data_IF_600158250585
#
_entry.id   IF_600158250585
#
_cell.length_a   1.000
_cell.length_b   1.000
_cell.length_c   1.000
_cell.angle_alpha   90.00
_cell.angle_beta   90.00
_cell.angle_gamma   90.00
#
_symmetry.space_group_name_H-M   'P 1'
#
loop_
_entity.id
_entity.type
_entity.pdbx_description
1 polymer ?
#
# COMPACT_ATOMS: atom_id res chain seq x y z
N UNK A 1 -45.81 -28.41 4.75
CA UNK A 1 -46.38 -27.32 3.82
C UNK A 1 -44.75 -26.56 3.16
N UNK A 2 -44.27 -27.12 2.46
CA UNK A 2 -43.09 -26.16 1.37
C UNK A 2 -43.62 -25.41 0.67
N UNK A 3 -43.45 -24.21 1.13
CA UNK A 3 -43.97 -23.21 0.30
C UNK A 3 -43.83 -23.51 -1.09
N UNK A 4 -45.14 -23.08 -2.09
CA UNK A 4 -45.48 -22.86 -3.13
C UNK A 4 -44.28 -22.36 -4.22
N UNK A 5 -43.67 -21.66 -3.68
CA UNK A 5 -42.76 -20.27 -4.23
C UNK A 5 -41.19 -21.12 -4.05
N UNK A 6 -40.80 -22.15 -2.71
CA UNK A 6 -39.77 -22.87 -2.84
C UNK A 6 -39.80 -23.69 -4.00
N UNK A 7 -40.26 -24.30 -4.19
CA UNK A 7 -41.27 -25.11 -5.54
C UNK A 7 -40.74 -24.65 -6.68
N UNK A 8 -41.18 -23.28 -6.90
CA UNK A 8 -41.42 -22.91 -8.16
C UNK A 8 -40.16 -22.15 -8.52
N UNK A 9 -39.19 -21.98 -7.50
CA UNK A 9 -37.79 -21.16 -7.59
C UNK A 9 -36.55 -22.40 -8.13
N UNK A 10 -36.86 -23.72 -7.23
CA UNK A 10 -36.07 -25.00 -7.69
C UNK A 10 -36.19 -25.30 -8.69
N UNK A 11 -37.99 -25.51 -9.36
CA UNK A 11 -38.31 -25.49 -10.72
C UNK A 11 -37.47 -24.96 -11.94
N UNK A 12 -37.49 -23.82 -11.47
CA UNK A 12 -37.01 -22.71 -12.65
C UNK A 12 -35.61 -22.55 -13.11
N UNK A 13 -35.05 -23.47 -12.11
CA UNK A 13 -33.23 -23.69 -12.06
C UNK A 13 -32.78 -24.75 -12.86
N UNK A 14 -33.28 -25.65 -12.06
CA UNK A 14 -33.44 -27.54 -11.83
C UNK A 14 -33.30 -27.76 -13.51
N UNK A 15 -32.16 -28.77 -14.30
CA UNK A 15 -32.66 -28.83 -15.89
C UNK A 15 -33.64 -30.57 -16.00
N UNK A 16 -34.20 -30.40 -14.79
CA UNK A 16 -35.21 -31.40 -15.16
C UNK A 16 -36.02 -31.32 -13.19
N UNK A 17 -37.41 -30.70 -14.02
CA UNK A 17 -38.09 -30.47 -12.96
C UNK A 17 -38.54 -31.63 -12.38
N UNK A 18 -38.77 -32.59 -12.77
CA UNK A 18 -39.61 -34.06 -12.02
C UNK A 18 -38.10 -34.17 -10.98
N UNK A 19 -37.05 -33.85 -11.28
CA UNK A 19 -35.61 -33.91 -10.37
C UNK A 19 -35.42 -33.57 -8.72
N UNK A 20 -35.98 -32.17 -9.30
CA UNK A 20 -36.32 -31.33 -8.36
C UNK A 20 -37.85 -31.39 -7.34
N UNK A 21 -38.44 -31.99 -7.98
CA UNK A 21 -40.02 -32.30 -6.54
C UNK A 21 -39.55 -33.87 -5.92
N UNK A 22 -38.82 -34.90 -6.63
CA UNK A 22 -38.43 -36.30 -5.50
C UNK A 22 -37.07 -35.82 -4.89
N UNK A 23 -36.30 -34.52 -4.96
CA UNK A 23 -35.28 -33.79 -4.17
C UNK A 23 -35.95 -32.99 -2.90
N UNK A 24 -36.86 -32.33 -2.84
CA UNK A 24 -37.68 -31.82 -1.68
C UNK A 24 -38.57 -32.30 -1.32
N UNK A 25 -38.91 -33.61 -1.83
CA UNK A 25 -40.07 -35.05 -0.92
C UNK A 25 -38.60 -35.76 -0.49
N UNK A 26 -37.30 -35.91 -1.12
CA UNK A 26 -36.05 -36.59 -0.57
C UNK A 26 -35.95 -36.09 0.69
N UNK A 27 -35.76 -34.68 0.97
CA UNK A 27 -35.28 -33.78 2.17
C UNK A 27 -36.22 -34.15 3.06
N UNK A 28 -37.30 -34.04 3.04
CA UNK A 28 -38.07 -33.99 4.65
C UNK A 28 -38.55 -35.36 4.96
N UNK A 29 -37.62 -36.68 3.98
CA UNK A 29 -37.85 -38.05 5.02
C UNK A 29 -35.80 -38.45 4.94
N UNK A 30 -35.11 -37.52 5.27
CA UNK A 30 -33.19 -38.04 4.57
C UNK A 30 -33.42 -39.62 5.69
N UNK A 31 -33.71 -40.31 6.35
CA UNK A 31 -33.87 -41.45 7.09
C UNK A 31 -34.35 -42.32 6.24
N UNK A 32 -34.98 -41.93 5.12
CA UNK A 32 -35.58 -43.24 3.94
C UNK A 32 -34.83 -43.14 2.70
N UNK A 33 -33.52 -42.76 2.63
CA UNK A 33 -32.89 -42.86 1.89
C UNK A 33 -31.45 -43.83 1.88
N UNK A 34 -31.63 -44.30 0.67
CA UNK A 34 -30.51 -45.45 0.66
C UNK A 34 -29.45 -44.43 -0.27
N UNK A 35 -27.94 -45.50 -0.09
CA UNK A 35 -26.85 -44.97 -0.59
C UNK A 35 -27.14 -44.46 -1.60
N UNK A 36 -27.54 -44.89 -2.76
CA UNK A 36 -27.91 -44.54 -4.15
C UNK A 36 -28.66 -43.36 -4.12
N UNK A 37 -29.61 -43.29 -3.75
CA UNK A 37 -30.61 -42.45 -3.19
C UNK A 37 -30.07 -40.84 -2.68
N UNK A 38 -29.14 -41.28 -1.48
CA UNK A 38 -27.90 -39.99 -1.24
C UNK A 38 -27.23 -39.70 -2.09
N UNK A 39 -26.48 -40.34 -2.88
CA UNK A 39 -25.54 -40.04 -4.39
C UNK A 39 -26.88 -39.22 -5.42
N UNK A 40 -27.68 -39.70 -5.64
CA UNK A 40 -28.47 -39.43 -6.73
C UNK A 40 -28.66 -37.44 -6.22
N UNK A 41 -28.82 -37.27 -4.94
CA UNK A 41 -29.37 -36.47 -4.20
C UNK A 41 -28.29 -35.46 -3.71
N UNK A 42 -27.32 -35.96 -3.89
CA UNK A 42 -25.64 -35.62 -4.00
C UNK A 42 -25.60 -35.11 -5.43
N UNK A 43 -25.93 -35.56 -6.23
CA UNK A 43 -25.63 -35.29 -7.51
C UNK A 43 -26.57 -34.30 -8.31
N UNK A 44 -28.13 -34.10 -7.69
CA UNK A 44 -28.33 -33.12 -7.64
C UNK A 44 -28.23 -31.63 -7.27
N UNK A 45 -28.01 -31.66 -6.19
CA UNK A 45 -27.04 -30.52 -5.39
C UNK A 45 -25.96 -29.69 -6.36
N UNK A 46 -24.99 -30.88 -6.71
CA UNK A 46 -24.08 -30.50 -7.57
C UNK A 46 -24.33 -29.33 -8.87
N UNK A 47 -25.33 -30.15 -9.82
CA UNK A 47 -25.65 -29.56 -10.79
C UNK A 47 -26.75 -28.72 -10.29
N UNK A 48 -27.48 -28.50 -10.04
CA UNK A 48 -28.16 -27.17 -9.54
C UNK A 48 -27.84 -26.13 -8.99
N UNK A 49 -26.57 -26.33 -8.15
CA UNK A 49 -25.67 -25.30 -7.90
C UNK A 49 -24.92 -24.72 -9.14
N UNK A 50 -24.34 -25.38 -10.05
CA UNK A 50 -23.40 -24.94 -11.16
C UNK A 50 -24.43 -24.25 -12.45
N UNK A 51 -25.91 -24.96 -12.34
CA UNK A 51 -26.95 -24.09 -12.73
C UNK A 51 -27.65 -23.16 -12.57
N UNK A 52 -27.35 -22.88 -10.81
CA UNK A 52 -27.73 -21.48 -10.25
C UNK A 52 -26.49 -20.37 -10.63
N UNK A 53 -25.48 -21.08 -10.62
CA UNK A 53 -24.22 -20.42 -11.25
C UNK A 53 -24.01 -19.62 -12.95
N UNK A 54 -24.41 -20.66 -13.66
CA UNK A 54 -24.89 -20.39 -14.83
C UNK A 54 -25.98 -19.43 -15.21
N UNK A 55 -26.78 -19.12 -14.25
CA UNK A 55 -28.55 -18.43 -14.87
C UNK A 55 -27.93 -17.20 -14.43
N UNK A 56 -28.51 -16.33 -15.62
CA UNK A 56 -28.37 -14.87 -15.79
C UNK A 56 -29.25 -14.22 -14.77
N UNK A 57 -30.11 -14.94 -14.04
CA UNK A 57 -31.43 -14.39 -12.99
C UNK A 57 -30.15 -14.28 -11.71
N UNK A 58 -29.19 -15.34 -11.45
CA UNK A 58 -28.45 -14.96 -10.25
C UNK A 58 -27.06 -14.52 -10.23
N UNK A 59 -26.86 -13.75 -11.20
CA UNK A 59 -25.47 -12.75 -11.78
C UNK A 59 -25.93 -11.49 -11.32
N UNK A 60 -25.08 -11.97 -10.07
CA UNK A 60 -24.45 -10.34 -8.94
C UNK A 60 -24.21 -9.14 -9.91
N UNK A 61 -24.05 -8.15 -9.79
CA UNK A 61 -24.40 -7.39 -10.54
C UNK A 61 -23.09 -6.53 -10.70
N UNK A 62 -22.89 -7.17 -12.30
CA UNK A 62 -21.16 -7.50 -13.18
C UNK A 62 -20.44 -6.05 -13.03
N UNK A 63 -18.86 -6.09 -12.98
CA UNK A 63 -18.07 -5.41 -12.93
C UNK A 63 -18.22 -4.21 -14.19
N UNK A 64 -18.56 -5.10 -14.71
CA UNK A 64 -18.66 -4.11 -16.17
C UNK A 64 -19.97 -3.07 -16.76
N UNK A 65 -21.57 -3.74 -15.83
CA UNK A 65 -22.29 -2.99 -15.13
C UNK A 65 -22.14 -1.62 -14.38
N UNK A 66 -21.28 -1.77 -13.32
CA UNK A 66 -20.88 -1.22 -12.39
C UNK A 66 -20.00 0.04 -13.14
N UNK A 67 -19.08 -0.26 -14.42
CA UNK A 67 -18.71 0.91 -14.64
C UNK A 67 -18.97 1.04 -15.88
N UNK A 68 -20.01 0.94 -16.42
CA UNK A 68 -20.78 1.63 -17.32
C UNK A 68 -22.04 2.47 -16.86
N UNK A 69 -22.34 1.91 -15.26
CA UNK A 69 -23.01 3.13 -14.57
C UNK A 69 -22.29 4.14 -14.08
N UNK A 70 -21.12 4.00 -13.67
CA UNK A 70 -19.75 5.27 -13.29
C UNK A 70 -19.90 6.20 -14.41
N UNK A 71 -19.94 5.42 -15.25
CA UNK A 71 -19.60 6.21 -17.30
C UNK A 71 -20.81 7.22 -17.28
N UNK A 72 -22.04 6.76 -17.13
CA UNK A 72 -23.29 7.51 -17.13
C UNK A 72 -23.21 8.46 -15.92
N UNK A 73 -22.29 9.02 -14.87
CA UNK A 73 -22.62 9.61 -13.94
C UNK A 73 -21.11 11.08 -14.07
N UNK A 74 -20.40 9.82 -14.82
CA UNK A 74 -19.24 11.26 -15.42
C UNK A 74 -19.73 12.13 -15.54
N UNK A 75 -18.88 13.32 -15.22
CA UNK A 75 -19.13 15.14 -15.78
C UNK A 75 -18.65 15.25 -17.39
N UNK A 76 -20.11 15.52 -17.67
CA UNK A 76 -20.09 15.88 -19.25
C UNK A 76 -19.30 17.38 -19.68
N UNK A 77 -19.14 17.91 -18.70
CA UNK A 77 -17.96 19.68 -18.79
C UNK A 77 -17.28 19.63 -17.85
N UNK A 78 -16.11 20.06 -18.01
CA UNK A 78 -14.74 20.40 -17.29
C UNK A 78 -15.14 21.36 -15.82
N UNK A 79 -16.42 22.12 -15.85
CA UNK A 79 -16.77 23.14 -14.74
C UNK A 79 -18.22 22.89 -14.11
N UNK A 80 -18.72 21.11 -14.51
CA UNK A 80 -19.64 21.02 -13.51
C UNK A 80 -19.58 20.37 -12.70
N UNK A 81 -20.27 20.61 -11.84
CA UNK A 81 -20.32 20.06 -10.35
C UNK A 81 -20.82 18.73 -10.11
N UNK A 82 -20.36 18.07 -9.06
CA UNK A 82 -20.57 16.85 -8.39
C UNK A 82 -22.23 17.37 -7.90
N UNK A 83 -23.42 17.04 -8.34
CA UNK A 83 -24.81 16.83 -7.40
C UNK A 83 -25.84 16.11 -6.96
N UNK A 84 -26.74 15.41 -6.59
CA UNK A 84 -27.71 14.27 -5.95
C UNK A 84 -28.81 14.37 -7.68
N UNK A 85 -28.42 13.56 -7.87
CA UNK A 85 -29.37 13.32 -8.99
C UNK A 85 -30.94 12.73 -8.73
N UNK A 86 -30.83 11.76 -7.65
CA UNK A 86 -31.64 10.89 -6.87
C UNK A 86 -31.94 10.33 -5.95
N UNK A 87 -32.49 10.05 -4.97
CA UNK A 87 -32.04 8.78 -3.43
C UNK A 87 -33.23 8.17 -4.01
N UNK A 88 -32.73 7.01 -3.02
CA UNK A 88 -33.55 5.79 -2.57
C UNK A 88 -33.58 5.96 -1.14
N UNK A 89 -34.42 5.31 -0.47
CA UNK A 89 -34.33 5.12 0.99
C UNK A 89 -34.91 3.64 1.42
N UNK A 90 -34.38 2.61 1.87
CA UNK A 90 -34.44 1.38 2.23
C UNK A 90 -34.30 1.39 3.54
N UNK A 91 -35.53 0.85 3.95
CA UNK A 91 -35.80 0.18 5.58
C UNK A 91 -35.73 -0.99 5.74
N UNK A 92 -34.86 -1.30 6.49
CA UNK A 92 -34.15 -2.48 7.32
C UNK A 92 -34.01 -2.38 8.70
N UNK A 93 -35.22 -3.23 9.08
CA UNK A 93 -35.28 -3.44 10.76
C UNK A 93 -35.56 -2.02 10.93
N UNK A 94 -35.04 -1.63 12.02
CA UNK A 94 -35.39 -0.06 13.05
C UNK A 94 -33.52 0.51 11.89
N UNK A 95 -33.01 0.65 10.84
CA UNK A 95 -32.28 0.64 9.84
C UNK A 95 -32.84 1.04 8.32
N UNK A 96 -32.69 2.94 8.59
CA UNK A 96 -32.87 3.61 7.50
C UNK A 96 -31.68 3.43 6.39
N UNK A 97 -31.26 2.67 5.90
CA UNK A 97 -29.90 3.18 4.57
C UNK A 97 -30.93 4.46 3.56
N UNK A 98 -29.96 5.12 3.31
CA UNK A 98 -30.13 6.03 2.00
C UNK A 98 -28.89 5.89 0.98
N UNK A 99 -29.51 6.09 -0.57
CA UNK A 99 -28.48 6.12 -1.17
C UNK A 99 -28.94 7.16 -2.08
N UNK A 100 -27.75 8.08 -2.56
CA UNK A 100 -28.19 9.04 -3.33
C UNK A 100 -27.36 8.67 -4.27
N UNK A 101 -27.87 9.09 -5.83
CA UNK A 101 -27.25 8.68 -7.07
C UNK A 101 -26.91 10.51 -7.50
N UNK A 102 -25.60 10.12 -7.49
CA UNK A 102 -24.39 11.38 -8.06
C UNK A 102 -24.91 11.35 -9.51
N UNK A 103 -24.43 12.89 -9.90
CA UNK A 103 -24.74 13.29 -11.24
C UNK A 103 -23.10 14.20 -11.22
N UNK A 104 -22.81 14.21 -12.09
CA UNK A 104 -21.91 15.40 -12.82
C UNK A 104 -20.16 14.56 -11.64
N UNK A 105 -19.69 13.38 -11.58
CA UNK A 105 -18.73 13.05 -10.79
C UNK A 105 -17.51 13.45 -11.87
N UNK A 106 -16.73 13.55 -10.92
CA UNK A 106 -15.12 13.07 -11.34
C UNK A 106 -14.30 11.95 -12.10
N UNK A 107 -13.86 12.56 -13.47
CA UNK A 107 -13.18 11.16 -13.70
C UNK A 107 -12.43 10.35 -12.91
N UNK A 108 -12.51 8.95 -13.64
CA UNK A 108 -11.77 7.73 -12.51
C UNK A 108 -10.28 8.20 -11.92
N UNK A 109 -9.60 9.00 -12.97
CA UNK A 109 -8.32 9.18 -12.42
C UNK A 109 -8.33 10.23 -11.09
N UNK A 110 -9.57 10.98 -11.16
CA UNK A 110 -10.14 12.14 -10.00
C UNK A 110 -10.90 11.96 -8.95
N UNK A 111 -11.03 10.59 -9.08
CA UNK A 111 -12.47 10.27 -9.02
C UNK A 111 -11.72 10.19 -6.66
N UNK A 112 -10.79 9.60 -6.75
CA UNK A 112 -10.53 8.65 -5.27
C UNK A 112 -10.40 10.02 -4.59
N UNK A 113 -9.60 11.04 -5.35
CA UNK A 113 -9.14 12.36 -4.27
C UNK A 113 -10.17 13.19 -4.08
N UNK A 114 -11.11 12.75 -4.65
CA UNK A 114 -12.61 13.68 -4.72
C UNK A 114 -13.35 12.97 -3.17
N UNK A 115 -13.80 11.93 -3.73
CA UNK A 115 -14.71 10.98 -2.93
C UNK A 115 -13.58 11.31 -1.41
N UNK A 116 -11.93 11.25 -1.60
CA UNK A 116 -11.68 11.42 -0.02
C UNK A 116 -12.23 12.57 0.56
N UNK A 117 -11.58 13.85 -0.29
CA UNK A 117 -11.94 14.82 0.67
C UNK A 117 -13.19 15.11 0.77
N UNK A 118 -14.94 14.52 0.38
CA UNK A 118 -15.92 14.32 1.15
C UNK A 118 -15.96 13.62 1.66
N UNK A 119 -15.22 12.75 1.77
CA UNK A 119 -15.65 11.70 3.07
C UNK A 119 -14.61 12.55 4.18
N UNK A 120 -13.68 13.25 3.76
CA UNK A 120 -13.28 13.77 5.09
C UNK A 120 -14.24 15.02 6.08
N UNK A 121 -15.06 15.81 5.15
CA UNK A 121 -15.53 16.27 5.16
C UNK A 121 -16.58 16.09 6.01
N UNK A 122 -17.23 14.69 5.50
CA UNK A 122 -18.96 14.45 6.00
C UNK A 122 -18.44 13.78 7.25
N UNK A 123 -17.35 13.04 7.76
CA UNK A 123 -16.67 11.82 8.20
C UNK A 123 -15.97 12.93 9.39
N UNK A 124 -15.56 14.11 9.55
CA UNK A 124 -14.89 14.79 10.27
C UNK A 124 -14.53 14.24 11.97
N UNK A 125 -13.70 15.17 12.90
CA UNK A 125 -13.31 14.72 14.00
C UNK A 125 -14.47 14.41 15.35
N UNK A 126 -15.63 14.13 14.71
CA UNK A 126 -16.87 14.15 15.02
C UNK A 126 -17.21 12.86 15.80
N UNK A 127 -17.32 12.30 17.28
CA UNK A 127 -17.67 10.74 17.44
C UNK A 127 -19.10 10.42 16.64
N UNK A 128 -19.55 9.85 15.71
CA UNK A 128 -20.77 9.37 15.53
C UNK A 128 -20.85 7.65 14.50
N UNK A 129 -21.94 6.91 15.03
CA UNK A 129 -21.87 6.28 14.04
C UNK A 129 -22.21 6.15 12.60
N UNK A 130 -22.28 7.48 11.94
CA UNK A 130 -22.89 7.89 10.56
C UNK A 130 -21.26 7.54 9.46
N UNK A 131 -21.75 6.16 8.95
CA UNK A 131 -20.47 6.07 7.73
C UNK A 131 -21.31 6.85 6.20
N UNK A 132 -20.62 7.96 6.27
CA UNK A 132 -20.76 8.07 4.66
C UNK A 132 -19.47 7.21 3.49
N UNK A 133 -20.31 6.41 2.64
CA UNK A 133 -19.24 5.79 2.13
C UNK A 133 -19.82 6.44 0.19
N UNK A 134 -19.03 6.39 -0.38
CA UNK A 134 -18.79 7.06 -1.58
C UNK A 134 -18.66 5.86 -2.39
N UNK A 135 -19.33 5.60 -3.74
CA UNK A 135 -18.79 4.30 -4.43
C UNK A 135 -18.73 4.61 -5.95
N UNK A 136 -17.58 4.45 -6.66
CA UNK A 136 -17.19 4.67 -7.61
C UNK A 136 -18.14 4.52 -8.91
N UNK A 137 -19.38 3.98 -8.79
CA UNK A 137 -20.57 3.83 -9.29
C UNK A 137 -21.40 5.61 -9.05
N UNK A 138 -20.80 6.06 -8.60
CA UNK A 138 -21.75 7.86 -8.58
C UNK A 138 -22.43 7.75 -6.98
N UNK A 139 -22.55 6.43 -6.24
CA UNK A 139 -23.79 6.21 -5.17
C UNK A 139 -22.87 7.04 -3.84
N UNK A 140 -23.47 7.35 -3.37
CA UNK A 140 -23.34 7.87 -1.65
C UNK A 140 -24.46 7.34 -0.76
N UNK A 141 -24.01 6.41 -0.06
CA UNK A 141 -24.67 5.42 0.83
C UNK A 141 -24.53 6.44 2.32
N UNK A 142 -25.67 6.47 2.92
CA UNK A 142 -25.89 6.69 4.42
C UNK A 142 -26.63 5.70 5.46
N UNK A 143 -25.75 4.86 5.94
CA UNK A 143 -26.57 4.20 7.15
C UNK A 143 -26.43 4.80 8.04
N UNK A 144 -27.81 4.12 8.75
CA UNK A 144 -28.02 4.66 10.17
C UNK A 144 -28.22 6.28 10.14
N UNK A 145 -29.40 6.78 9.07
CA UNK A 145 -30.20 7.96 9.47
C UNK A 145 -30.69 7.88 10.93
N UNK A 146 -30.33 8.44 12.41
CA UNK A 146 -31.40 8.81 13.30
C UNK A 146 -30.98 10.21 13.28
N UNK A 147 -32.23 11.02 13.14
CA UNK A 147 -32.46 12.13 13.13
C UNK A 147 -33.30 13.06 12.11
N UNK A 148 -32.81 14.56 12.12
CA UNK A 148 -33.39 15.27 10.72
C UNK A 148 -32.45 14.74 9.40
N UNK A 149 -33.76 14.49 8.55
CA UNK A 149 -33.10 14.24 7.59
C UNK A 149 -33.08 15.43 6.68
N UNK A 150 -33.21 16.68 6.94
CA UNK A 150 -33.02 17.74 6.15
C UNK A 150 -31.89 18.61 6.10
N UNK A 151 -31.02 17.99 7.46
CA UNK A 151 -29.68 18.80 7.87
C UNK A 151 -28.65 18.05 7.73
N UNK A 152 -29.33 16.81 7.57
CA UNK A 152 -28.28 16.03 6.89
C UNK A 152 -28.21 15.86 5.24
N UNK A 153 -29.17 16.45 4.35
CA UNK A 153 -29.16 16.57 3.07
C UNK A 153 -28.14 17.99 2.96
N UNK A 154 -28.44 19.36 3.35
CA UNK A 154 -27.75 20.12 3.93
C UNK A 154 -26.72 20.18 3.77
N UNK A 155 -26.32 19.35 4.87
CA UNK A 155 -24.71 18.88 4.98
C UNK A 155 -24.04 18.43 3.73
N UNK A 156 -24.37 17.54 3.11
CA UNK A 156 -24.27 16.68 1.72
C UNK A 156 -23.88 17.41 0.55
N UNK A 157 -25.11 18.86 0.41
CA UNK A 157 -25.16 19.92 -0.51
C UNK A 157 -23.71 20.80 -0.31
N UNK A 158 -23.78 20.80 0.49
CA UNK A 158 -22.44 21.89 1.29
C UNK A 158 -21.02 20.61 0.64
N UNK A 159 -21.12 19.55 1.45
CA UNK A 159 -20.19 18.88 0.81
C UNK A 159 -19.40 18.27 -0.64
N UNK A 160 -20.35 18.37 -1.51
CA UNK A 160 -20.11 18.48 -2.77
C UNK A 160 -20.19 19.64 -3.47
N UNK A 161 -20.81 20.63 -2.97
CA UNK A 161 -20.09 22.28 -2.97
C UNK A 161 -18.79 22.25 -2.70
N UNK A 162 -18.21 22.07 -1.38
CA UNK A 162 -16.91 22.33 -0.94
C UNK A 162 -15.61 21.59 -1.56
N UNK A 163 -15.98 20.34 -2.09
CA UNK A 163 -15.23 19.16 -1.70
C UNK A 163 -14.40 19.60 -3.73
N UNK A 164 -14.98 20.32 -4.48
CA UNK A 164 -14.01 20.49 -5.82
C UNK A 164 -13.22 21.92 -5.55
N UNK A 165 -13.60 23.32 -4.57
CA UNK A 165 -13.01 23.98 -3.84
C UNK A 165 -11.52 23.30 -3.28
N UNK A 166 -11.95 22.06 -2.28
CA UNK A 166 -11.01 21.72 -1.46
C UNK A 166 -10.03 20.88 -2.12
N UNK A 167 -10.16 20.14 -3.41
CA UNK A 167 -9.81 19.23 -3.99
C UNK A 167 -8.40 20.28 -4.60
N UNK A 168 -9.04 21.21 -5.41
CA UNK A 168 -8.41 22.55 -6.65
C UNK A 168 -7.20 22.87 -5.20
N UNK A 169 -7.95 23.34 -3.98
CA UNK A 169 -6.77 23.84 -3.37
C UNK A 169 -5.90 23.22 -2.39
N UNK A 170 -6.21 21.67 -2.34
CA UNK A 170 -5.39 20.36 -1.87
C UNK A 170 -4.60 20.61 -2.98
N UNK A 171 -4.38 20.14 -4.48
CA UNK A 171 -3.76 20.25 -5.61
C UNK A 171 -2.55 21.46 -5.69
N UNK A 172 -3.33 22.55 -5.76
CA UNK A 172 -1.98 23.98 -5.67
C UNK A 172 -1.12 23.82 -4.16
N UNK A 173 -1.90 23.26 -2.87
CA UNK A 173 -0.49 23.00 -1.40
C UNK A 173 0.26 21.88 -1.98
N UNK A 174 0.13 20.62 -2.95
CA UNK A 174 0.68 19.56 -2.88
C UNK A 174 1.62 19.94 -3.69
N UNK A 175 1.29 20.76 -4.66
CA UNK A 175 1.95 20.97 -5.56
C UNK A 175 3.41 22.42 -5.35
N UNK A 176 2.74 23.15 -4.47
CA UNK A 176 3.65 24.25 -3.76
C UNK A 176 4.73 23.08 -2.99
N UNK A 177 3.77 22.53 -2.05
CA UNK A 177 5.02 21.98 -1.04
C UNK A 177 5.46 21.10 -2.10
N UNK A 178 5.66 19.80 -3.24
CA UNK A 178 6.42 18.90 -3.50
C UNK A 178 7.49 20.10 -4.10
N UNK A 179 7.28 21.42 -5.04
CA UNK A 179 8.37 22.51 -5.04
C UNK A 179 9.07 22.49 -4.11
N UNK A 180 8.45 23.62 -3.24
CA UNK A 180 9.53 23.65 -2.00
C UNK A 180 10.53 22.30 -1.51
N UNK A 181 9.74 20.95 -1.63
CA UNK A 181 10.62 19.86 -1.29
C UNK A 181 11.76 19.89 -2.09
N UNK A 182 11.65 19.92 -3.59
CA UNK A 182 12.57 19.60 -4.28
C UNK A 182 13.54 20.47 -4.73
N UNK A 183 13.31 21.99 -4.23
CA UNK A 183 14.07 22.87 -3.83
C UNK A 183 15.20 22.50 -2.66
N UNK A 184 13.86 21.71 -1.19
CA UNK A 184 15.37 22.14 -0.42
C UNK A 184 16.38 20.48 -0.15
N UNK A 185 15.64 19.56 -1.29
CA UNK A 185 16.41 18.92 -1.56
C UNK A 185 17.59 19.36 -2.40
N UNK A 186 17.56 19.41 -3.49
CA UNK A 186 18.46 20.58 -4.56
C UNK A 186 20.01 21.37 -3.47
N UNK A 187 19.22 22.37 -2.94
CA UNK A 187 19.71 23.40 -1.91
C UNK A 187 21.03 22.21 -0.87
N UNK A 188 20.23 21.37 -0.17
CA UNK A 188 20.57 20.47 0.32
C UNK A 188 21.89 19.77 -0.28
N UNK A 189 21.64 19.14 -1.59
CA UNK A 189 22.84 18.35 -2.25
C UNK A 189 23.76 19.05 -2.87
N UNK A 190 23.26 20.51 -3.37
CA UNK A 190 24.57 21.33 -3.83
C UNK A 190 25.58 21.71 -3.03
N UNK A 191 24.94 22.11 -1.22
CA UNK A 191 25.92 22.01 -0.22
C UNK A 191 26.79 20.72 0.41
N UNK A 192 26.21 19.23 0.20
CA UNK A 192 27.06 18.52 0.18
C UNK A 192 28.30 18.53 -0.58
N UNK A 193 27.78 19.35 -1.83
CA UNK A 193 28.64 18.56 -3.04
C UNK A 193 29.69 19.79 -2.70
N UNK A 194 29.54 20.63 -2.75
CA UNK A 194 30.30 22.01 -2.49
C UNK A 194 31.19 22.21 -1.07
N UNK A 195 30.91 21.12 0.04
CA UNK A 195 31.75 21.21 0.90
C UNK A 195 32.67 19.47 1.03
N UNK A 196 31.92 18.83 -0.21
CA UNK A 196 33.50 17.52 -0.23
C UNK A 196 34.29 17.86 -1.24
N UNK A 197 35.42 17.16 -0.38
CA UNK A 197 36.65 17.89 -0.80
C UNK A 197 36.74 16.88 -2.44
N UNK A 198 37.21 17.60 -3.44
CA UNK A 198 36.91 17.46 -4.65
C UNK A 198 37.83 16.32 -5.19
N UNK A 199 38.80 16.08 -3.95
CA UNK A 199 39.90 14.65 -4.32
C UNK A 199 39.56 13.86 -3.29
N UNK A 200 38.57 13.09 -3.07
CA UNK A 200 38.52 11.76 -1.92
C UNK A 200 39.25 10.58 -2.20
N UNK A 201 39.39 9.75 -1.25
CA UNK A 201 40.16 8.51 -1.50
C UNK A 201 39.23 7.38 -2.15
N UNK A 202 39.70 6.23 -3.16
CA UNK A 202 39.11 5.73 -4.03
C UNK A 202 38.15 4.54 -2.93
N UNK A 203 38.15 4.63 -1.83
CA UNK A 203 37.47 3.77 -1.04
C UNK A 203 36.20 4.43 -0.15
N UNK A 204 36.37 5.74 -0.40
CA UNK A 204 35.36 6.53 0.17
C UNK A 204 34.25 7.42 -0.42
N UNK A 205 33.29 7.47 -0.31
CA UNK A 205 32.33 7.76 -1.24
C UNK A 205 31.66 9.25 -0.10
N UNK A 206 31.13 10.15 -0.79
CA UNK A 206 30.10 11.23 -0.02
C UNK A 206 28.80 11.46 -0.32
N UNK A 207 27.62 11.30 -0.10
CA UNK A 207 26.75 11.74 -0.66
C UNK A 207 25.57 12.09 0.17
N UNK A 208 24.26 12.43 0.07
CA UNK A 208 22.91 12.30 0.92
C UNK A 208 21.94 11.13 0.19
N UNK A 209 21.57 11.35 1.50
CA UNK A 209 20.67 10.31 1.38
C UNK A 209 19.57 10.72 2.10
N UNK A 210 17.85 10.09 1.58
CA UNK A 210 16.73 10.66 2.51
C UNK A 210 16.55 9.79 3.86
N UNK A 211 16.74 10.71 4.62
CA UNK A 211 16.45 10.23 6.09
C UNK A 211 15.06 9.62 6.25
N UNK A 212 14.80 8.05 7.08
CA UNK A 212 13.69 7.50 6.76
C UNK A 212 12.98 7.90 8.47
N UNK A 213 13.58 9.01 9.08
CA UNK A 213 13.05 9.60 10.50
C UNK A 213 12.03 10.25 10.67
N UNK A 214 12.04 10.90 9.56
CA UNK A 214 10.58 12.05 8.97
C UNK A 214 10.48 12.61 7.98
N UNK A 215 9.22 12.85 7.40
CA UNK A 215 9.75 13.84 6.53
C UNK A 215 10.42 14.63 6.39
N UNK A 216 10.55 15.27 5.37
CA UNK A 216 12.40 16.42 4.82
C UNK A 216 13.21 16.36 5.61
N UNK A 217 14.15 15.26 6.66
CA UNK A 217 15.09 15.07 6.87
C UNK A 217 15.86 14.41 5.88
N UNK A 218 17.33 15.43 5.32
CA UNK A 218 18.63 14.69 4.82
C UNK A 218 19.65 14.81 5.32
N UNK A 219 20.37 13.53 5.54
CA UNK A 219 21.63 13.44 5.54
C UNK A 219 22.61 13.14 5.18
N UNK A 220 24.02 13.17 5.70
CA UNK A 220 25.21 12.84 4.97
C UNK A 220 25.15 11.18 4.73
N UNK A 221 25.38 10.75 3.97
CA UNK A 221 25.84 9.02 3.69
C UNK A 221 27.02 8.96 3.27
N UNK A 222 28.13 8.52 3.85
CA UNK A 222 29.38 8.10 4.20
C UNK A 222 29.27 6.82 3.73
N UNK A 223 29.93 6.41 2.52
CA UNK A 223 29.68 5.05 1.68
C UNK A 223 31.44 4.57 1.84
N UNK A 224 31.88 3.35 2.24
CA UNK A 224 33.49 3.22 2.33
C UNK A 224 33.10 1.77 1.52
N UNK A 225 33.57 1.89 0.31
CA UNK A 225 34.02 1.04 -0.94
C UNK A 225 34.63 -0.45 -0.55
N UNK A 226 34.90 -0.62 0.74
CA UNK A 226 35.60 -2.00 1.39
C UNK A 226 34.80 -2.99 1.77
N UNK A 227 34.86 -3.99 1.69
CA UNK A 227 34.52 -5.37 2.14
C UNK A 227 35.20 -6.07 4.00
N UNK A 228 36.52 -5.09 3.67
CA UNK A 228 37.70 -4.83 4.87
C UNK A 228 36.53 -4.25 5.70
N UNK A 229 35.97 -3.28 5.87
CA UNK A 229 35.08 -2.65 7.19
C UNK A 229 33.58 -3.36 7.62
N UNK A 230 33.18 -4.20 7.52
CA UNK A 230 31.97 -5.24 7.43
C UNK A 230 32.42 -5.60 8.95
N UNK A 231 33.43 -6.57 8.82
CA UNK A 231 33.88 -6.95 9.83
C UNK A 231 34.35 -6.23 11.26
N UNK A 232 34.57 -5.21 11.34
CA UNK A 232 35.29 -4.12 12.23
C UNK A 232 34.08 -3.07 12.34
N UNK A 233 32.57 -3.30 12.09
CA UNK A 233 31.06 -2.58 12.37
C UNK A 233 31.67 -2.07 13.70
N UNK A 234 31.96 -2.53 14.58
CA UNK A 234 31.99 -1.99 16.07
C UNK A 234 33.09 -0.63 16.41
N UNK A 235 34.28 -1.24 15.59
CA UNK A 235 35.68 -0.32 16.18
C UNK A 235 35.22 1.02 14.99
N UNK A 236 34.28 0.80 13.61
CA UNK A 236 33.83 2.00 12.58
C UNK A 236 32.43 2.26 13.49
N UNK A 237 31.74 2.01 14.40
CA UNK A 237 30.67 2.84 14.93
C UNK A 237 31.30 3.60 15.98
N UNK A 238 32.30 2.83 17.12
CA UNK A 238 32.73 3.74 18.00
C UNK A 238 33.38 5.05 17.34
N UNK A 239 34.07 4.88 16.16
CA UNK A 239 35.07 5.91 15.17
C UNK A 239 33.89 6.98 15.48
N UNK A 240 32.77 6.69 14.61
CA UNK A 240 31.90 7.62 14.23
C UNK A 240 31.25 8.22 15.57
N UNK A 241 31.13 7.77 16.66
CA UNK A 241 30.55 8.41 17.99
C UNK A 241 31.75 9.38 18.42
N UNK A 242 33.15 8.78 18.59
CA UNK A 242 34.39 9.81 18.45
C UNK A 242 34.72 10.96 17.80
N UNK A 243 34.34 11.04 16.71
CA UNK A 243 33.86 12.22 15.58
C UNK A 243 33.10 13.38 15.92
N UNK A 244 31.89 12.89 17.19
CA UNK A 244 30.43 13.39 17.38
C UNK A 244 29.77 13.12 15.75
N UNK A 245 29.87 12.55 15.37
CA UNK A 245 28.95 12.20 14.28
C UNK A 245 28.28 10.56 13.68
N UNK A 246 27.66 10.57 15.15
CA UNK A 246 26.48 9.18 15.14
C UNK A 246 25.83 8.74 14.31
N UNK A 247 27.03 7.53 13.71
CA UNK A 247 26.27 6.84 12.27
C UNK A 247 25.33 5.38 12.83
N UNK A 248 24.54 5.15 11.67
CA UNK A 248 24.34 3.49 11.83
C UNK A 248 23.79 3.08 9.63
N UNK A 249 24.28 1.82 9.88
CA UNK A 249 24.31 1.31 8.17
C UNK A 249 22.62 1.24 7.84
N UNK A 250 23.16 1.66 6.71
CA UNK A 250 21.44 1.78 5.64
C UNK A 250 22.16 2.03 4.46
N UNK A 251 21.51 0.96 3.09
CA UNK A 251 21.76 0.68 1.96
C UNK A 251 23.21 0.84 1.62
N UNK A 252 23.59 -0.65 2.10
CA UNK A 252 25.04 -0.82 1.79
C UNK A 252 26.41 0.69 2.29
N UNK A 253 26.15 1.56 3.36
CA UNK A 253 26.66 2.52 3.55
C UNK A 253 26.52 3.02 5.13
N UNK A 254 27.23 3.73 5.89
CA UNK A 254 27.29 4.72 7.01
C UNK A 254 26.43 5.73 6.63
N UNK A 255 25.24 5.97 7.73
CA UNK A 255 24.84 7.18 7.56
C UNK A 255 24.91 8.16 8.96
N UNK A 256 25.15 9.21 8.70
CA UNK A 256 25.47 10.15 9.60
C UNK A 256 23.89 11.38 9.37
N UNK A 257 23.19 11.25 10.48
CA UNK A 257 21.82 12.25 10.28
C UNK A 257 22.17 13.36 10.89
N UNK A 258 22.94 13.64 11.65
CA UNK A 258 23.08 15.10 12.37
C UNK A 258 24.26 15.96 12.19
N UNK A 259 24.62 15.08 10.99
CA UNK A 259 25.85 15.99 9.76
C UNK A 259 25.76 17.43 9.60
N UNK A 260 26.04 18.53 9.49
CA UNK A 260 25.57 19.68 8.71
C UNK A 260 26.51 19.45 7.34
N UNK A 261 26.39 20.03 6.23
CA UNK A 261 27.03 20.26 5.11
C UNK A 261 28.64 20.38 4.91
N UNK A 262 28.82 21.74 6.13
CA UNK A 262 29.74 22.65 6.22
C UNK A 262 30.88 21.34 7.47
N UNK A 263 30.46 20.73 8.33
CA UNK A 263 31.29 19.98 8.70
C UNK A 263 32.28 18.80 7.99
N UNK A 264 31.55 18.64 7.06
CA UNK A 264 32.43 17.33 5.99
C UNK A 264 33.91 17.84 5.65
N UNK A 265 34.52 18.78 5.88
CA UNK A 265 35.90 18.56 5.50
C UNK A 265 36.79 18.13 6.74
N UNK A 266 35.96 18.79 7.95
CA UNK A 266 36.61 18.53 9.28
C UNK A 266 36.27 17.06 9.62
N UNK A 267 35.64 17.06 9.11
CA UNK A 267 35.15 14.96 9.59
C UNK A 267 35.83 14.21 8.67
N UNK A 268 36.07 14.62 7.58
CA UNK A 268 37.10 14.06 6.32
C UNK A 268 38.52 13.67 7.03
N UNK A 269 38.90 15.17 7.59
CA UNK A 269 40.43 15.26 8.17
C UNK A 269 40.34 14.45 9.50
N UNK A 270 39.44 13.91 10.35
CA UNK A 270 39.49 13.36 11.63
C UNK A 270 39.16 11.85 11.12
N UNK A 271 38.28 11.24 10.40
CA UNK A 271 37.96 10.08 10.49
C UNK A 271 38.77 9.13 9.41
N UNK A 272 39.36 9.85 8.25
CA UNK A 272 39.89 9.33 7.42
C UNK A 272 41.49 8.47 7.89
N UNK A 273 41.97 9.18 9.03
CA UNK A 273 42.71 8.35 9.58
C UNK A 273 42.76 7.14 10.35
N UNK A 274 41.39 7.14 11.01
CA UNK A 274 41.29 5.92 11.64
C UNK A 274 40.64 5.05 11.02
N UNK A 275 40.24 5.66 9.99
CA UNK A 275 39.88 4.33 8.51
C UNK A 275 40.44 3.59 8.25
N UNK A 276 42.08 4.37 7.95
CA UNK A 276 43.23 3.96 7.28
C UNK A 276 43.92 2.90 8.52
N UNK A 277 44.01 2.99 9.67
CA UNK A 277 43.98 2.21 10.91
C UNK A 277 43.51 0.80 11.06
N UNK A 278 42.54 1.21 10.90
CA UNK A 278 41.25 0.27 10.97
C UNK A 278 41.14 -1.29 9.88
N UNK A 279 41.80 -0.73 7.96
CA UNK A 279 42.18 -1.15 6.91
C UNK A 279 43.36 -1.95 7.51
N UNK A 280 44.35 -1.34 7.85
CA UNK A 280 45.67 -1.97 7.65
C UNK A 280 45.98 -3.05 9.11
N UNK A 281 45.16 -2.93 10.55
CA UNK A 281 45.29 -3.61 11.29
C UNK A 281 44.76 -4.86 10.74
N UNK A 282 43.48 -5.01 9.44
CA UNK A 282 42.85 -6.19 8.67
C UNK A 282 43.85 -6.27 7.91
N UNK A 283 44.57 -5.73 7.14
CA UNK A 283 45.58 -6.53 5.93
C UNK A 283 46.81 -7.34 6.48
N UNK A 284 47.08 -6.45 7.84
CA UNK A 284 48.19 -7.26 8.61
C UNK A 284 47.39 -8.24 9.51
N UNK A 285 46.44 -8.79 9.96
CA UNK A 285 45.69 -10.06 10.36
C UNK A 285 45.49 -11.14 9.49
N UNK A 286 45.39 -10.80 8.13
CA UNK A 286 45.12 -11.22 7.12
C UNK A 286 46.42 -12.15 6.67
N UNK A 287 47.45 -11.13 6.43
CA UNK A 287 48.76 -11.92 6.29
C UNK A 287 49.54 -12.41 7.25
N UNK A 288 49.11 -12.04 8.43
CA UNK A 288 50.11 -12.84 9.98
C UNK A 288 48.71 -14.78 9.63
N UNK A 289 47.64 -14.20 8.84
CA UNK A 289 46.79 -15.77 9.28
C UNK A 289 47.06 -16.70 7.75
N UNK A 290 47.31 -15.87 6.66
CA UNK A 290 47.79 -16.41 5.00
C UNK A 290 49.07 -17.50 5.87
N UNK A 291 50.40 -16.22 5.95
CA UNK A 291 51.27 -16.71 6.94
C UNK A 291 51.95 -17.72 7.92
N UNK A 292 50.34 -18.10 8.30
CA UNK A 292 50.44 -19.24 9.50
C UNK A 292 49.44 -20.70 8.69
N UNK A 293 48.41 -20.50 7.48
CA UNK A 293 48.03 -21.27 6.98
C UNK A 293 48.91 -21.72 5.60
N UNK A 294 49.81 -20.97 5.05
CA UNK A 294 50.81 -21.43 4.03
C UNK A 294 51.54 -22.77 4.21
N UNK A 295 51.98 -23.39 5.86
CA UNK A 295 52.22 -24.84 5.46
C UNK A 295 51.19 -25.49 5.65
N UNK A 296 49.84 -25.43 5.95
CA UNK A 296 48.93 -26.25 5.55
C UNK A 296 48.35 -26.65 4.66
N UNK A 297 48.35 -25.27 3.59
CA UNK A 297 48.09 -25.09 2.54
C UNK A 297 48.99 -25.68 1.50
N UNK A 298 50.37 -25.85 1.80
CA UNK A 298 51.39 -26.68 0.46
C UNK A 298 51.42 -27.98 1.36
N UNK A 299 50.64 -28.45 2.51
CA UNK A 299 50.97 -29.90 2.74
C UNK A 299 49.52 -30.39 2.27
N UNK A 300 48.13 -29.94 2.10
CA UNK A 300 46.94 -30.31 1.33
C UNK A 300 47.21 -30.15 -0.14
N UNK A 301 48.15 -29.50 -0.88
CA UNK A 301 48.22 -29.36 -2.04
C UNK A 301 49.96 -30.44 -2.00
N UNK A 302 50.53 -30.85 -1.41
CA UNK A 302 51.59 -32.30 -1.81
C UNK A 302 50.51 -33.02 -1.58
N UNK A 303 49.32 -33.22 -0.62
CA UNK A 303 48.49 -34.50 -0.94
C UNK A 303 47.72 -34.65 -1.74
N UNK A 304 47.56 -33.72 -2.94
CA UNK A 304 46.88 -33.58 -4.11
C UNK A 304 45.49 -33.16 -3.89
N UNK A 305 44.95 -32.65 -2.84
CA UNK A 305 43.82 -31.64 -2.65
C UNK A 305 43.75 -30.61 -3.44
N UNK A 306 42.78 -30.16 -4.67
CA UNK A 306 42.39 -29.41 -5.53
C UNK A 306 42.37 -27.81 -4.39
N UNK A 307 43.27 -26.98 -4.55
CA UNK A 307 42.91 -25.61 -4.44
C UNK A 307 41.93 -24.60 -5.60
N UNK A 308 40.49 -24.54 -5.17
CA UNK A 308 39.42 -23.40 -6.32
C UNK A 308 40.70 -22.24 -5.87
N UNK A 309 40.75 -21.67 -7.22
CA UNK A 309 41.26 -20.35 -7.17
C UNK A 309 40.22 -19.27 -7.58
N UNK A 310 39.59 -18.52 -6.97
CA UNK A 310 38.65 -17.74 -7.88
C UNK A 310 39.14 -16.31 -7.67
#
# INVERSE_FOLDING_TARGET
>A
MVALQEVALLTAIALEPSEALWFLEAKQRPELLNLEEVQRALVFVFTFATAVEASPAARQEDRRRRRNKARRHERRFDDAHAKIRSYRAELTGDRTTVTFTLEDVPSPSEYNEWAGAISEELNGPWPGHRRFLIHEDGELVITEIEGDFATAMTRIEVALAGAESAVLARRATVASERAEEQQAEDDFRARVIAATPPVLLSWLRIGMIGDAHGPRQYAVQVQIDREAVRSYSDDMRQMFEEAGAPAYVARGGWVVSSMDPEEIPEFVVKFVPGVDAIIAKRNNAEAEREQQLRPVLEELTRRGYPRDVD
#
